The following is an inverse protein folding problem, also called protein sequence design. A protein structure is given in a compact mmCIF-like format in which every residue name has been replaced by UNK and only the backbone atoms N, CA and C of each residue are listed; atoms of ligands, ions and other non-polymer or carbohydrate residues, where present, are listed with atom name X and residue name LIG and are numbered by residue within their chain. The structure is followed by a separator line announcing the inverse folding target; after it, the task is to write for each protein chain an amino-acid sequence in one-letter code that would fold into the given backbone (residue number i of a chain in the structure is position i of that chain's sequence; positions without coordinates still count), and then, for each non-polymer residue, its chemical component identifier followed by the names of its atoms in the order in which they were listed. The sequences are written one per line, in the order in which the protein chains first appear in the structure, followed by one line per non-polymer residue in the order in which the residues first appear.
data_IF_140208842501
#
_entry.id   IF_140208842501
#
_cell.length_a   1.000
_cell.length_b   1.000
_cell.length_c   1.000
_cell.angle_alpha   90.00
_cell.angle_beta   90.00
_cell.angle_gamma   90.00
#
_symmetry.space_group_name_H-M   'P 1'
#
loop_
_entity.id
_entity.type
_entity.pdbx_description
1 polymer ?
#
# COMPACT_ATOMS: atom_id res chain seq x y z
N UNK A 1 8.97 -9.11 3.04
CA UNK A 1 9.60 -8.04 4.16
C UNK A 1 11.17 -8.54 4.40
N UNK A 2 11.80 -7.32 4.50
CA UNK A 2 13.06 -7.52 4.75
C UNK A 2 13.43 -8.05 6.35
N UNK A 3 14.45 -9.09 6.77
CA UNK A 3 14.28 -9.37 7.87
C UNK A 3 14.97 -8.30 8.95
N UNK A 4 15.41 -6.95 8.37
CA UNK A 4 15.86 -5.91 8.80
C UNK A 4 14.80 -5.19 9.81
N UNK A 5 13.68 -5.25 8.91
CA UNK A 5 12.58 -4.32 9.14
C UNK A 5 11.68 -5.34 9.93
N UNK A 6 11.57 -6.84 10.08
CA UNK A 6 11.30 -7.69 11.29
C UNK A 6 11.90 -7.57 12.59
N UNK A 7 13.29 -7.20 12.53
CA UNK A 7 14.11 -7.06 13.63
C UNK A 7 13.89 -5.78 14.11
N UNK A 8 13.69 -4.89 13.58
CA UNK A 8 13.32 -3.71 14.53
C UNK A 8 12.47 -3.22 14.98
N UNK A 9 11.16 -3.87 14.11
CA UNK A 9 9.78 -4.19 14.70
C UNK A 9 9.88 -4.34 15.92
N UNK A 10 10.36 -5.60 16.54
CA UNK A 10 10.58 -6.72 17.33
C UNK A 10 11.84 -6.14 18.45
N UNK A 11 12.34 -5.02 18.43
CA UNK A 11 13.13 -4.10 19.06
C UNK A 11 12.37 -2.94 19.40
N UNK A 12 11.31 -2.31 18.61
CA UNK A 12 10.32 -1.14 18.85
C UNK A 12 9.31 -2.23 19.72
N UNK A 13 8.63 -3.33 19.77
CA UNK A 13 7.76 -3.53 20.37
C UNK A 13 8.55 -3.44 21.61
N UNK A 14 9.52 -3.81 22.36
CA UNK A 14 10.46 -4.06 23.47
C UNK A 14 10.16 -2.37 24.41
N UNK A 15 9.78 -1.82 23.79
CA UNK A 15 9.88 0.02 24.69
C UNK A 15 8.81 -0.30 25.18
N UNK A 16 8.96 0.06 26.35
CA UNK A 16 7.81 0.17 27.34
C UNK A 16 6.80 1.18 27.43
N UNK A 17 5.63 1.29 27.67
CA UNK A 17 5.19 2.48 27.65
C UNK A 17 5.22 3.81 28.27
N UNK A 18 6.22 3.52 29.31
CA UNK A 18 6.96 4.34 30.35
C UNK A 18 8.14 4.97 29.59
N UNK A 19 8.60 4.28 28.52
CA UNK A 19 9.77 4.67 28.04
C UNK A 19 9.35 5.55 26.78
N UNK A 20 8.01 4.57 26.20
CA UNK A 20 7.39 6.08 25.44
C UNK A 20 6.97 7.17 25.65
N UNK A 21 6.68 7.30 26.98
CA UNK A 21 5.97 8.64 27.40
C UNK A 21 7.26 9.91 28.01
N UNK A 22 8.65 8.83 28.03
CA UNK A 22 9.69 9.94 28.32
C UNK A 22 9.80 10.69 27.67
N UNK A 23 10.12 12.02 28.20
CA UNK A 23 10.60 13.52 27.33
C UNK A 23 11.79 12.90 26.46
N UNK A 24 12.09 13.75 25.55
CA UNK A 24 12.79 13.41 24.12
C UNK A 24 12.56 15.29 23.34
N UNK A 25 13.94 15.20 23.00
CA UNK A 25 14.63 16.06 21.95
C UNK A 25 14.96 15.92 20.86
N UNK A 26 14.43 16.75 19.67
CA UNK A 26 14.69 16.81 18.25
C UNK A 26 15.52 18.05 17.86
N UNK A 27 16.83 17.83 17.57
CA UNK A 27 17.41 19.13 16.76
C UNK A 27 16.72 20.31 15.62
N UNK A 28 15.38 20.04 14.92
CA UNK A 28 14.82 20.95 14.46
C UNK A 28 13.02 21.07 15.14
N UNK A 29 12.94 21.04 16.51
CA UNK A 29 11.92 21.05 17.11
C UNK A 29 12.30 21.08 18.26
N UNK A 30 13.19 22.34 18.98
CA UNK A 30 14.30 22.34 19.93
C UNK A 30 12.78 23.50 20.52
N UNK A 31 12.07 22.91 22.04
CA UNK A 31 11.08 23.82 22.14
C UNK A 31 9.79 23.33 22.10
N UNK A 32 9.87 22.23 21.86
CA UNK A 32 8.09 21.11 21.78
C UNK A 32 8.35 20.43 22.66
N UNK A 33 7.37 20.01 23.13
CA UNK A 33 7.05 18.49 24.82
C UNK A 33 6.83 17.61 23.24
N UNK A 34 7.98 17.02 23.42
CA UNK A 34 8.27 15.40 22.60
C UNK A 34 8.16 14.32 23.09
N UNK A 35 7.57 13.33 23.16
CA UNK A 35 7.66 11.86 23.95
C UNK A 35 8.68 10.65 23.06
N UNK A 36 8.70 9.87 24.00
CA UNK A 36 9.82 9.22 23.00
C UNK A 36 8.81 8.57 21.61
N UNK A 37 7.51 7.97 21.99
CA UNK A 37 6.81 7.81 20.53
C UNK A 37 6.70 8.61 19.66
N UNK A 38 6.77 10.00 19.41
CA UNK A 38 7.56 10.87 18.50
C UNK A 38 8.50 10.63 17.97
N UNK A 39 9.59 10.66 18.57
CA UNK A 39 11.36 9.74 18.64
C UNK A 39 10.73 8.99 16.87
N UNK A 40 10.32 7.31 17.28
CA UNK A 40 10.26 6.57 16.98
C UNK A 40 9.58 7.05 15.29
N UNK A 41 8.23 7.13 15.70
CA UNK A 41 7.76 8.11 14.30
C UNK A 41 8.20 8.86 13.78
N UNK A 42 8.96 9.98 14.04
CA UNK A 42 9.87 10.69 13.47
C UNK A 42 10.74 10.51 12.65
N UNK A 43 11.49 9.65 13.62
CA UNK A 43 12.79 8.82 13.12
C UNK A 43 12.59 7.68 11.67
N UNK A 44 11.35 6.67 11.71
CA UNK A 44 11.04 6.33 10.86
C UNK A 44 10.47 6.66 9.65
N UNK A 45 9.92 8.55 9.88
CA UNK A 45 9.06 9.09 8.63
C UNK A 45 10.28 9.85 8.16
N UNK A 46 11.82 10.28 8.66
CA UNK A 46 12.94 10.62 8.26
C UNK A 46 13.61 9.31 7.44
N UNK A 47 13.76 8.48 7.45
CA UNK A 47 14.34 6.82 6.99
C UNK A 47 13.55 6.59 5.78
N UNK A 48 12.50 6.75 6.07
CA UNK A 48 11.34 6.47 4.41
C UNK A 48 11.65 7.68 3.51
N UNK A 49 11.60 9.13 4.02
CA UNK A 49 11.94 10.01 3.57
C UNK A 49 12.90 10.35 2.46
N UNK A 50 13.99 9.98 3.46
CA UNK A 50 15.64 9.48 2.99
C UNK A 50 15.85 8.44 1.84
N UNK A 51 15.05 7.47 1.84
CA UNK A 51 14.86 6.21 1.04
C UNK A 51 14.14 6.49 0.04
N UNK A 52 13.11 7.18 0.18
CA UNK A 52 12.37 7.68 -1.16
C UNK A 52 13.19 8.84 -1.48
N UNK A 53 14.03 9.36 -1.45
CA UNK A 53 15.01 10.85 -2.51
C UNK A 53 16.19 10.02 -2.77
N UNK A 54 16.53 8.90 -2.13
CA UNK A 54 17.64 8.08 -3.17
C UNK A 54 17.43 7.80 -4.47
N UNK A 55 16.42 7.29 -4.62
CA UNK A 55 16.00 6.03 -5.61
C UNK A 55 15.48 6.39 -6.73
N UNK A 56 15.00 7.52 -6.79
CA UNK A 56 14.56 8.12 -8.52
C UNK A 56 13.17 8.13 -8.61
N UNK A 57 12.26 9.00 -9.39
CA UNK A 57 11.16 8.93 -9.65
C UNK A 57 9.81 7.94 -9.69
N UNK A 58 10.64 6.86 -10.13
CA UNK A 58 9.65 5.50 -9.91
C UNK A 58 9.42 5.30 -8.83
N UNK A 59 10.73 4.89 -7.81
CA UNK A 59 10.46 4.36 -6.35
C UNK A 59 9.37 5.37 -5.60
N UNK A 60 9.69 6.93 -5.96
CA UNK A 60 8.37 7.52 -5.14
C UNK A 60 6.96 7.13 -5.47
N UNK A 61 6.76 6.93 -6.40
CA UNK A 61 5.68 6.46 -7.26
C UNK A 61 5.29 5.15 -6.53
N UNK A 62 6.09 4.20 -6.59
CA UNK A 62 5.95 3.41 -5.81
C UNK A 62 5.85 3.19 -4.19
N UNK A 63 5.91 4.28 -3.94
CA UNK A 63 6.25 4.53 -1.93
C UNK A 63 4.95 5.11 -2.51
N UNK A 64 4.11 6.14 -3.05
CA UNK A 64 2.97 6.75 -2.78
C UNK A 64 1.77 5.68 -2.91
N UNK A 65 2.09 4.82 -3.84
CA UNK A 65 1.62 3.23 -3.84
C UNK A 65 1.59 2.66 -2.70
N UNK A 66 2.39 2.13 -2.39
CA UNK A 66 2.41 1.60 -0.97
C UNK A 66 1.75 2.24 0.17
N UNK A 67 1.88 3.43 0.14
CA UNK A 67 1.03 4.10 1.22
C UNK A 67 -0.07 4.28 1.32
N UNK A 68 -0.81 4.75 0.02
CA UNK A 68 -1.90 4.68 -0.66
C UNK A 68 -2.95 2.93 0.18
N UNK A 69 -1.98 2.02 -0.48
CA UNK A 69 -2.59 0.52 -0.17
C UNK A 69 -2.56 0.33 1.59
N UNK A 70 -1.48 1.44 2.30
CA UNK A 70 -1.80 0.83 3.49
C UNK A 70 -2.55 1.98 4.12
N UNK A 71 -3.54 2.77 3.91
CA UNK A 71 -4.35 3.25 4.41
C UNK A 71 -5.52 2.77 3.63
N UNK A 72 -5.95 2.17 2.25
CA UNK A 72 -6.62 1.10 2.42
C UNK A 72 -7.06 0.31 3.16
N UNK A 73 -5.81 -0.33 3.65
CA UNK A 73 -5.82 -1.53 4.71
C UNK A 73 -6.80 -1.10 5.77
N UNK A 74 -6.02 0.04 6.49
CA UNK A 74 -6.62 0.52 7.86
C UNK A 74 -8.07 1.01 7.62
N UNK A 75 -8.46 1.71 6.25
CA UNK A 75 -9.85 1.95 6.60
C UNK A 75 -10.96 0.74 5.94
N UNK A 76 -10.51 -0.25 5.33
CA UNK A 76 -11.04 -1.95 5.62
C UNK A 76 -10.99 -2.05 6.62
N UNK A 77 -10.20 -2.02 7.59
CA UNK A 77 -10.26 -3.04 8.80
C UNK A 77 -11.28 -2.66 9.79
N UNK A 78 -12.05 -3.97 10.13
CA UNK A 78 -13.02 -3.86 11.63
C UNK A 78 -14.69 -3.72 10.59
N UNK A 79 -14.91 -3.17 8.58
CA UNK A 79 -15.63 -3.34 8.03
C UNK A 79 -16.37 -4.66 8.43
N UNK A 80 -17.54 -4.49 8.69
CA UNK A 80 -18.13 -5.91 8.08
C UNK A 80 -18.50 -6.69 6.82
N UNK A 81 -18.22 -8.20 6.81
CA UNK A 81 -18.17 -7.86 5.72
C UNK A 81 -19.96 -7.72 5.04
N UNK A 82 -20.88 -7.91 5.50
CA UNK A 82 -22.01 -7.48 5.00
C UNK A 82 -22.14 -6.17 4.48
N UNK A 83 -21.70 -4.81 4.85
CA UNK A 83 -21.10 -3.77 3.81
C UNK A 83 -20.55 -4.19 2.44
N UNK A 84 -19.69 -5.08 2.20
CA UNK A 84 -18.87 -4.95 0.51
C UNK A 84 -20.36 -5.09 0.10
N UNK A 85 -21.66 -5.22 0.47
CA UNK A 85 -22.71 -5.68 -1.07
C UNK A 85 -23.90 -4.78 -0.54
N UNK A 86 -23.38 -3.86 0.44
CA UNK A 86 -24.94 -2.44 0.78
C UNK A 86 -24.42 -1.66 -0.17
N UNK A 87 -25.53 -1.10 -0.78
CA UNK A 87 -25.65 -0.45 -1.84
C UNK A 87 -26.00 1.07 -0.55
N UNK A 88 -24.83 2.61 -1.25
CA UNK A 88 -24.16 3.27 -0.91
C UNK A 88 -25.80 4.43 -0.75
N UNK A 89 -25.98 4.19 -2.19
CA UNK A 89 -26.80 5.14 -2.82
C UNK A 89 -26.85 5.50 -4.03
N UNK A 90 -28.48 6.25 -4.55
CA UNK A 90 -27.48 6.53 -6.44
C UNK A 90 -27.28 5.37 -7.20
N UNK A 91 -26.39 5.56 -8.00
CA UNK A 91 -25.99 5.44 -9.01
C UNK A 91 -24.23 4.76 -8.74
N UNK A 92 -23.71 4.73 -7.50
CA UNK A 92 -22.84 4.39 -6.98
C UNK A 92 -22.31 3.03 -6.52
N UNK A 93 -20.96 3.09 -6.71
CA UNK A 93 -20.63 1.03 -6.82
C UNK A 93 -20.14 0.86 -5.09
N UNK A 94 -21.24 -0.01 -5.16
CA UNK A 94 -21.10 -1.28 -3.45
C UNK A 94 -19.56 -1.31 -3.50
N UNK A 95 -19.13 -1.14 -1.99
CA UNK A 95 -17.86 -1.83 -1.70
C UNK A 95 -16.90 -2.54 -2.50
N UNK A 96 -17.54 -4.00 -2.77
CA UNK A 96 -17.30 -5.30 -3.54
C UNK A 96 -17.15 -4.37 -4.73
N UNK A 97 -17.40 -3.71 -5.76
CA UNK A 97 -17.37 -3.59 -6.93
C UNK A 97 -16.22 -2.62 -7.26
N UNK A 98 -15.96 -1.85 -6.32
CA UNK A 98 -14.79 -0.70 -6.14
C UNK A 98 -13.84 -1.87 -5.57
N UNK A 99 -13.91 -2.91 -5.01
CA UNK A 99 -12.81 -3.83 -4.97
C UNK A 99 -12.26 -4.24 -5.95
N UNK A 100 -13.58 -4.65 -6.64
CA UNK A 100 -13.23 -5.49 -7.83
C UNK A 100 -12.44 -5.16 -9.06
N UNK A 101 -12.92 -3.75 -9.03
CA UNK A 101 -12.19 -2.40 -10.29
C UNK A 101 -10.84 -2.50 -9.94
N UNK A 102 -10.62 -2.15 -8.40
CA UNK A 102 -9.16 -1.57 -8.02
C UNK A 102 -8.21 -3.01 -8.43
N UNK A 103 -8.52 -4.44 -8.16
CA UNK A 103 -7.74 -5.55 -8.42
C UNK A 103 -8.02 -5.78 -10.07
N UNK A 104 -8.91 -5.70 -10.68
CA UNK A 104 -8.59 -5.08 -12.45
C UNK A 104 -7.53 -4.48 -12.71
N UNK A 105 -7.54 -2.65 -11.97
CA UNK A 105 -6.67 -1.56 -12.52
C UNK A 105 -5.22 -2.54 -12.46
N UNK A 106 -5.17 -2.71 -11.33
CA UNK A 106 -3.55 -3.37 -10.88
C UNK A 106 -3.03 -4.30 -11.65
N UNK A 107 -3.68 -4.97 -12.07
CA UNK A 107 -3.18 -5.97 -13.07
C UNK A 107 -3.61 -5.34 -14.39
N UNK A 108 -4.33 -4.78 -15.15
CA UNK A 108 -4.10 -3.82 -16.14
C UNK A 108 -2.69 -3.24 -16.11
N UNK A 109 -2.71 -2.62 -15.39
CA UNK A 109 -1.23 -1.12 -15.31
C UNK A 109 0.01 -2.26 -15.41
N UNK A 110 -0.62 -3.38 -14.39
CA UNK A 110 1.13 -3.91 -14.40
C UNK A 110 1.18 -4.36 -15.99
N UNK A 111 0.16 -5.17 -16.53
CA UNK A 111 -0.08 -5.74 -18.34
C UNK A 111 0.74 -4.37 -19.24
N UNK A 112 0.53 -3.84 -19.09
CA UNK A 112 0.64 -2.36 -19.92
C UNK A 112 1.97 -1.81 -19.99
N UNK A 113 2.19 -1.90 -18.35
CA UNK A 113 3.61 -1.34 -18.16
C UNK A 113 4.38 -2.16 -19.03
N UNK A 114 4.50 -3.90 -19.15
CA UNK A 114 5.40 -4.87 -19.54
C UNK A 114 5.20 -4.77 -20.51
N UNK A 115 3.95 -4.51 -21.36
CA UNK A 115 3.75 -3.96 -22.90
C UNK A 115 4.41 -2.98 -23.16
N UNK A 116 4.36 -1.66 -22.56
CA UNK A 116 5.16 -0.76 -22.75
C UNK A 116 6.50 -0.52 -22.87
N UNK A 117 7.30 -1.45 -22.29
CA UNK A 117 8.59 -2.00 -22.18
C UNK A 117 9.12 -3.05 -23.33
N UNK A 118 8.11 -3.94 -23.53
CA UNK A 118 8.89 -4.70 -24.88
C UNK A 118 7.83 -4.45 -25.79
N UNK A 119 7.14 -3.39 -26.31
CA UNK A 119 6.84 -2.87 -27.09
C UNK A 119 7.59 -2.03 -28.68
N UNK A 120 8.03 -2.38 -29.69
CA UNK A 120 8.04 -2.14 -31.10
C UNK A 120 7.36 -0.62 -31.28
N UNK A 121 8.33 0.53 -31.79
CA UNK A 121 7.95 2.25 -32.32
C UNK A 121 6.63 1.40 -33.48
N UNK A 122 6.64 0.21 -34.22
CA UNK A 122 5.41 -0.05 -35.06
C UNK A 122 4.03 -0.25 -34.16
N UNK A 123 4.36 -1.08 -33.33
CA UNK A 123 3.13 -1.59 -32.56
C UNK A 123 2.02 -0.70 -31.88
N UNK A 124 1.05 -0.24 -31.66
CA UNK A 124 0.11 0.11 -30.87
C UNK A 124 0.45 0.55 -29.40
N UNK A 125 -0.17 1.59 -29.21
CA UNK A 125 0.91 2.52 -28.04
C UNK A 125 -0.11 1.58 -26.49
N UNK A 126 -1.25 0.75 -26.79
CA UNK A 126 -2.10 0.90 -25.99
C UNK A 126 -2.40 -0.93 -26.23
N UNK A 127 -1.87 -2.27 -25.67
CA UNK A 127 -3.02 -2.85 -25.78
C UNK A 127 -4.37 -3.14 -25.02
N UNK A 128 -5.35 -3.76 -25.85
CA UNK A 128 -6.45 -3.75 -24.73
C UNK A 128 -6.15 -5.52 -24.50
N UNK A 129 -6.42 -5.03 -23.33
CA UNK A 129 -6.31 -6.80 -22.33
C UNK A 129 -8.36 -6.83 -21.68
N UNK A 130 -8.63 -8.07 -22.27
CA UNK A 130 -9.70 -8.26 -22.12
C UNK A 130 -9.76 -9.08 -20.20
N UNK A 131 -9.11 -8.59 -19.53
CA UNK A 131 -9.23 -8.70 -18.11
C UNK A 131 -10.50 -8.40 -17.43
N UNK A 132 -11.04 -9.41 -16.84
CA UNK A 132 -12.25 -9.30 -15.65
C UNK A 132 -12.14 -10.03 -14.17
N UNK A 133 -12.76 -9.39 -13.15
CA UNK A 133 -12.22 -10.60 -12.04
C UNK A 133 -13.30 -11.40 -12.07
N UNK A 134 -13.22 -12.50 -12.00
CA UNK A 134 -13.71 -14.11 -12.55
C UNK A 134 -15.31 -13.78 -11.02
N UNK A 135 -16.53 -13.99 -11.10
CA UNK A 135 -17.54 -14.35 -9.92
C UNK A 135 -16.69 -15.32 -8.77
N UNK A 136 -15.79 -15.84 -8.33
CA UNK A 136 -15.29 -16.56 -7.69
C UNK A 136 -14.32 -15.63 -7.18
N UNK A 137 -13.13 -14.97 -7.83
CA UNK A 137 -12.31 -14.06 -7.15
C UNK A 137 -13.08 -13.11 -6.61
N UNK A 138 -14.33 -12.83 -6.97
CA UNK A 138 -15.30 -11.67 -6.31
C UNK A 138 -16.28 -12.08 -4.68
N UNK A 139 -15.80 -13.14 -4.46
CA UNK A 139 -16.38 -14.11 -3.58
C UNK A 139 -15.50 -13.97 -1.91
N UNK A 140 -16.34 -14.26 -1.06
CA UNK A 140 -15.53 -13.50 0.66
C UNK A 140 -15.63 -12.33 0.94
N UNK A 141 -15.08 -12.36 2.22
CA UNK A 141 -15.04 -11.03 2.93
C UNK A 141 -13.83 -10.10 3.07
N UNK A 142 -14.27 -8.73 3.98
CA UNK A 142 -13.15 -7.95 3.57
C UNK A 142 -11.78 -8.39 3.39
N UNK A 143 -11.33 -9.33 4.54
CA UNK A 143 -9.59 -9.99 4.89
C UNK A 143 -9.62 -10.48 3.53
N UNK A 144 -10.43 -11.42 2.80
CA UNK A 144 -9.86 -12.35 1.68
C UNK A 144 -9.81 -11.07 0.77
N UNK A 145 -10.57 -10.36 0.27
CA UNK A 145 -10.18 -9.23 -0.41
C UNK A 145 -8.98 -8.28 -0.06
N UNK A 146 -8.40 -7.62 0.98
CA UNK A 146 -7.21 -7.36 1.35
C UNK A 146 -5.97 -8.49 1.36
N UNK A 147 -6.65 -9.93 1.46
CA UNK A 147 -5.57 -11.07 1.01
C UNK A 147 -5.21 -10.51 -1.00
N UNK A 148 -6.06 -10.78 -1.34
CA UNK A 148 -5.86 -10.81 -2.95
C UNK A 148 -5.36 -9.50 -3.65
N UNK A 149 -5.81 -8.28 -3.09
CA UNK A 149 -4.80 -7.07 -3.36
C UNK A 149 -3.63 -7.13 -3.21
N UNK A 150 -3.14 -7.91 -1.83
CA UNK A 150 -1.57 -7.56 -1.21
C UNK A 150 -0.80 -8.73 -2.17
N UNK A 151 -1.64 -9.55 -2.44
CA UNK A 151 -0.76 -10.59 -3.50
C UNK A 151 -0.65 -10.11 -4.87
N UNK A 152 -1.36 -9.61 -5.48
CA UNK A 152 -1.39 -8.74 -6.89
C UNK A 152 -0.33 -7.60 -6.83
N UNK A 153 -0.17 -6.62 -5.77
CA UNK A 153 0.79 -5.76 -5.31
C UNK A 153 1.98 -6.44 -4.98
N UNK A 154 2.10 -7.52 -4.69
CA UNK A 154 3.86 -7.95 -4.46
C UNK A 154 4.05 -8.81 -5.88
N UNK A 155 2.87 -9.26 -6.55
CA UNK A 155 3.25 -9.63 -8.16
C UNK A 155 3.77 -8.34 -9.03
N UNK A 156 3.44 -7.74 -8.89
CA UNK A 156 3.40 -6.08 -9.18
C UNK A 156 4.68 -5.73 -9.09
N UNK A 157 5.52 -5.55 -7.53
CA UNK A 157 6.87 -5.11 -7.12
C UNK A 157 7.60 -6.46 -7.47
N UNK A 158 7.78 -7.41 -8.02
CA UNK A 158 8.21 -8.74 -8.56
C UNK A 158 8.81 -8.49 -10.14
N UNK A 159 7.54 -8.15 -10.54
CA UNK A 159 8.15 -7.89 -11.98
C UNK A 159 8.38 -6.80 -12.16
N UNK A 160 8.67 -5.52 -11.49
CA UNK A 160 9.04 -4.21 -12.00
C UNK A 160 10.80 -4.52 -11.29
N UNK A 161 10.80 -5.41 -10.49
CA UNK A 161 12.12 -5.37 -10.18
C UNK A 161 13.35 -6.44 -10.83
N UNK A 162 12.88 -7.52 -11.72
CA UNK A 162 13.64 -7.85 -12.68
C UNK A 162 14.08 -7.32 -13.69
#
# INVERSE_FOLDING_TARGET
MSHQFVTALLQLAQVSAERCEAPWTWREQEGEELRGRDALLLSHEAELAAEVQLRGQAQRLITEGQRAFGELRGLLAGVPDQLLDAQPGGQEWTLRQALAHLLLVERRYRAQTAYALERGDDQPLYQKLESQVSEAEQQGGVLAWIERLAAERRETAAAIAA
#
